data_IF_787520168700
#
_entry.id   IF_787520168700
#
_cell.length_a   1.000
_cell.length_b   1.000
_cell.length_c   1.000
_cell.angle_alpha   90.00
_cell.angle_beta   90.00
_cell.angle_gamma   90.00
#
_symmetry.space_group_name_H-M   'P 1'
#
loop_
_entity.id
_entity.type
_entity.pdbx_description
1 polymer ?
#
# COMPACT_ATOMS: atom_id res chain seq x y z
N UNK A 1 -10.13 2.16 -23.89
CA UNK A 1 -10.58 1.54 -22.82
C UNK A 1 -9.93 1.46 -21.68
N UNK A 2 -10.41 2.33 -20.66
CA UNK A 2 -9.45 2.37 -19.13
C UNK A 2 -9.94 1.17 -18.22
N UNK A 3 -8.90 0.54 -17.83
CA UNK A 3 -9.07 -0.63 -16.72
C UNK A 3 -8.79 0.05 -15.39
N UNK A 4 -9.55 -0.07 -14.58
CA UNK A 4 -9.88 0.54 -13.19
C UNK A 4 -9.00 -0.95 -12.23
N UNK A 5 -8.20 -0.97 -11.51
CA UNK A 5 -8.00 -2.01 -10.92
C UNK A 5 -8.57 -1.30 -9.65
N UNK A 6 -9.50 -2.06 -8.56
CA UNK A 6 -9.79 -1.42 -7.81
C UNK A 6 -9.02 -2.91 -6.48
N UNK A 7 -8.26 -2.14 -5.07
CA UNK A 7 -7.78 -3.06 -4.43
C UNK A 7 -8.68 -2.93 -3.25
N UNK A 8 -8.55 -4.01 -2.52
CA UNK A 8 -9.76 -4.64 -1.38
C UNK A 8 -8.27 -4.99 -0.54
N UNK A 9 -8.41 -4.43 0.84
CA UNK A 9 -7.71 -4.96 1.92
C UNK A 9 -8.70 -4.49 3.01
N UNK A 10 -8.35 -5.85 4.00
CA UNK A 10 -9.44 -5.49 5.21
C UNK A 10 -10.88 -4.42 5.51
N UNK A 11 -11.49 -4.94 4.56
CA UNK A 11 -12.53 -4.47 3.88
C UNK A 11 -12.63 -2.62 3.64
N UNK A 12 -10.99 -2.14 3.09
CA UNK A 12 -10.88 -1.07 2.77
C UNK A 12 -10.73 -0.68 1.15
N UNK A 13 -11.56 0.16 0.51
CA UNK A 13 -11.17 -0.06 -1.31
C UNK A 13 -10.50 1.01 -1.44
N UNK A 14 -9.25 0.77 -2.28
CA UNK A 14 -8.74 1.83 -2.78
C UNK A 14 -8.13 1.37 -4.24
N UNK A 15 -7.82 2.74 -5.03
CA UNK A 15 -7.38 2.45 -6.43
C UNK A 15 -6.27 3.12 -6.68
N UNK A 16 -5.47 2.76 -7.91
CA UNK A 16 -4.47 3.43 -8.34
C UNK A 16 -4.37 4.91 -7.62
N UNK A 17 -3.34 5.60 -7.17
CA UNK A 17 -2.91 7.23 -7.20
C UNK A 17 -3.86 7.56 -5.54
N UNK A 18 -4.70 6.46 -5.13
CA UNK A 18 -5.30 7.23 -3.74
C UNK A 18 -4.33 6.95 -2.79
N UNK A 19 -3.91 8.48 -1.82
CA UNK A 19 -3.24 8.39 -0.26
C UNK A 19 -3.87 7.32 0.23
N UNK A 20 -2.73 6.28 0.95
CA UNK A 20 -3.37 5.67 2.09
C UNK A 20 -2.39 5.28 3.08
N UNK A 21 -2.99 4.74 4.24
CA UNK A 21 -2.58 4.77 5.70
C UNK A 21 -2.08 3.41 5.88
N UNK A 22 -0.79 2.10 5.49
CA UNK A 22 -0.85 1.12 5.56
C UNK A 22 -0.42 0.82 7.28
N UNK A 23 -0.22 -0.14 7.86
CA UNK A 23 0.33 -0.39 9.03
C UNK A 23 0.41 -2.17 8.77
N UNK A 24 1.50 -2.39 8.90
CA UNK A 24 2.51 -3.73 8.20
C UNK A 24 2.84 -4.22 9.42
N UNK A 25 3.11 -5.42 9.94
CA UNK A 25 3.64 -6.35 10.82
C UNK A 25 4.89 -7.19 10.17
N UNK A 26 6.15 -7.27 10.74
CA UNK A 26 7.03 -7.70 10.52
C UNK A 26 7.07 -9.49 10.96
N UNK A 27 6.73 -11.17 10.07
CA UNK A 27 6.63 -11.90 10.88
C UNK A 27 7.31 -12.33 11.56
N UNK A 28 8.39 -11.74 11.34
CA UNK A 28 9.99 -12.64 12.64
C UNK A 28 10.03 -11.93 13.42
N UNK A 29 9.74 -10.51 13.27
CA UNK A 29 10.25 -9.41 15.21
C UNK A 29 8.40 -9.14 15.76
N UNK A 30 7.08 -9.56 14.88
CA UNK A 30 6.10 -8.81 14.79
C UNK A 30 6.30 -7.15 15.04
N UNK A 31 7.32 -6.59 15.13
CA UNK A 31 7.42 -5.36 15.38
C UNK A 31 6.00 -4.49 13.59
N UNK A 32 5.78 -3.35 14.35
CA UNK A 32 4.84 -2.95 13.55
C UNK A 32 5.28 -1.62 13.00
N UNK A 33 5.06 -1.02 12.05
CA UNK A 33 5.33 -0.08 10.76
C UNK A 33 4.34 0.37 10.06
N UNK A 34 4.17 2.12 10.01
CA UNK A 34 3.29 2.85 9.31
C UNK A 34 4.18 3.22 8.39
N UNK A 35 3.32 3.11 7.13
CA UNK A 35 3.34 3.50 5.82
C UNK A 35 2.69 4.53 5.27
N UNK A 36 2.69 5.56 4.47
CA UNK A 36 1.58 6.45 4.03
C UNK A 36 2.62 6.52 2.58
N UNK A 37 1.37 6.65 1.61
CA UNK A 37 1.85 6.51 -0.09
C UNK A 37 1.33 6.51 -1.21
N UNK A 38 1.27 7.01 -2.22
CA UNK A 38 0.12 6.66 -2.99
C UNK A 38 0.41 5.35 -3.89
N UNK A 39 -1.10 4.84 -3.97
CA UNK A 39 -0.94 3.54 -4.81
C UNK A 39 -0.42 3.67 -6.11
N UNK A 40 0.19 2.93 -6.29
CA UNK A 40 1.10 2.51 -7.69
C UNK A 40 0.28 1.38 -7.93
N UNK A 41 -0.11 1.12 -9.40
CA UNK A 41 -0.64 -0.51 -9.94
C UNK A 41 0.83 -1.55 -9.89
N UNK A 42 -0.38 -2.34 -9.62
CA UNK A 42 0.73 -3.87 -9.46
C UNK A 42 0.01 -4.77 -10.07
N UNK A 43 0.88 -5.48 -10.64
CA UNK A 43 1.09 -6.10 -11.59
C UNK A 43 0.73 -8.02 -10.56
N UNK A 44 1.23 -7.95 -9.39
CA UNK A 44 1.08 -9.24 -8.49
C UNK A 44 -0.01 -9.10 -7.74
N UNK A 45 -0.79 -10.03 -7.74
CA UNK A 45 -1.92 -10.06 -6.71
C UNK A 45 -1.85 -9.49 -5.32
N UNK A 46 -0.50 -10.26 -4.68
CA UNK A 46 -0.16 -10.92 -3.62
C UNK A 46 0.72 -9.29 -3.18
N UNK A 47 0.90 -8.38 -3.91
CA UNK A 47 1.96 -7.22 -3.45
C UNK A 47 1.21 -5.92 -3.50
N UNK A 48 1.45 -5.04 -2.65
CA UNK A 48 0.90 -3.66 -2.21
C UNK A 48 2.29 -2.66 -2.50
N UNK A 49 1.81 -2.18 -3.64
CA UNK A 49 2.82 -0.97 -4.58
C UNK A 49 2.95 0.34 -3.82
N UNK A 50 3.68 1.08 -3.45
CA UNK A 50 3.25 2.65 -2.67
C UNK A 50 4.42 3.60 -3.33
N UNK A 51 3.97 4.62 -3.93
CA UNK A 51 5.04 5.34 -3.76
C UNK A 51 5.12 6.57 -2.55
N UNK A 52 6.46 6.59 -2.00
CA UNK A 52 6.70 6.77 -0.66
C UNK A 52 7.58 8.14 -0.92
N UNK A 53 7.68 8.79 -2.23
CA UNK A 53 8.13 9.76 -2.75
C UNK A 53 8.33 10.73 -1.78
N UNK A 54 9.87 11.32 -1.40
CA UNK A 54 9.53 12.87 -1.03
C UNK A 54 10.00 13.71 -2.13
N UNK A 55 9.99 15.22 -1.37
CA UNK A 55 10.81 16.28 -2.63
C UNK A 55 11.93 16.20 -3.03
N UNK A 56 12.90 14.95 -2.17
CA UNK A 56 14.31 15.22 -2.67
C UNK A 56 14.63 14.03 -3.32
N UNK A 57 13.83 13.03 -2.73
CA UNK A 57 13.97 11.46 -3.16
C UNK A 57 12.88 10.29 -3.53
N UNK A 58 13.40 9.57 -4.64
CA UNK A 58 12.09 8.95 -5.28
C UNK A 58 12.04 7.84 -4.97
N UNK A 59 10.74 7.43 -4.14
CA UNK A 59 11.45 6.07 -3.84
C UNK A 59 10.01 5.03 -3.07
N UNK A 60 9.80 3.74 -4.45
CA UNK A 60 8.59 3.19 -4.15
C UNK A 60 9.07 1.52 -2.65
N UNK A 61 8.10 1.75 -2.05
CA UNK A 61 7.76 0.50 -1.61
C UNK A 61 6.74 -0.68 -1.55
N UNK A 62 7.65 -1.92 -1.88
CA UNK A 62 6.33 -3.31 -1.65
C UNK A 62 5.94 -3.70 -1.01
N UNK A 63 5.14 -4.13 -0.69
CA UNK A 63 4.35 -4.57 0.97
C UNK A 63 3.76 -5.90 0.63
N UNK A 64 4.02 -7.06 0.80
CA UNK A 64 2.96 -8.26 0.81
C UNK A 64 1.82 -8.18 2.18
N UNK A 65 0.67 -8.50 1.23
CA UNK A 65 -0.45 -8.24 1.53
C UNK A 65 -0.83 -9.04 2.80
N UNK A 66 0.03 -10.25 2.63
CA UNK A 66 0.36 -11.22 3.63
C UNK A 66 0.59 -10.27 5.32
N UNK A 67 0.78 -9.39 5.26
CA UNK A 67 1.77 -8.90 6.56
C UNK A 67 1.17 -7.48 6.98
N UNK A 68 -0.08 -7.25 6.00
CA UNK A 68 -0.51 -5.98 6.08
C UNK A 68 -2.11 -6.13 7.49
N UNK A 69 -1.98 -5.44 8.05
CA UNK A 69 -2.29 -5.55 9.85
C UNK A 69 -3.94 -4.36 9.40
N UNK A 70 -3.79 -3.23 9.28
CA UNK A 70 -4.75 -2.57 8.39
C UNK A 70 -4.10 -1.29 7.45
N UNK A 71 -5.22 -0.73 7.05
CA UNK A 71 -4.84 -0.21 5.81
C UNK A 71 -6.48 0.98 5.97
N UNK A 72 -6.26 2.69 5.73
CA UNK A 72 -7.19 3.59 5.72
C UNK A 72 -6.86 4.30 4.68
N UNK A 73 -8.52 4.67 4.01
CA UNK A 73 -8.04 5.36 2.55
C UNK A 73 -7.81 7.04 3.22
N UNK A 74 -6.49 7.56 2.82
CA UNK A 74 -6.82 9.24 3.73
C UNK A 74 -7.47 10.24 2.51
N UNK A 75 -8.24 11.16 3.45
CA UNK A 75 -8.88 11.25 2.08
C UNK A 75 -8.03 13.29 2.04
#
# INVERSE_FOLDING_TARGET
>A
MMIEIIYRCNGEEFKENDLIQVIKRDPFTEEKTMIIGRVIKSLINTELVLDISSKYHAENITINIDEIVKVNKIK
#
